data_IF_749417006445
#
_entry.id   IF_749417006445
#
_cell.length_a   1.000
_cell.length_b   1.000
_cell.length_c   1.000
_cell.angle_alpha   90.00
_cell.angle_beta   90.00
_cell.angle_gamma   90.00
#
_symmetry.space_group_name_H-M   'P 1'
#
loop_
_entity.id
_entity.type
_entity.pdbx_description
1 polymer ?
#
# COMPACT_ATOMS: atom_id res chain seq x y z
N UNK A 1 14.39 -26.12 1.76
CA UNK A 1 14.12 -24.68 1.95
C UNK A 1 14.59 -23.17 1.95
N UNK A 2 13.10 -22.31 0.95
CA UNK A 2 13.58 -21.47 0.48
C UNK A 2 14.03 -19.94 1.68
N UNK A 3 14.91 -19.17 1.44
CA UNK A 3 15.61 -18.12 2.14
C UNK A 3 14.16 -17.30 2.83
N UNK A 4 13.02 -17.14 3.76
CA UNK A 4 12.43 -16.65 3.94
C UNK A 4 13.05 -15.31 4.64
N UNK A 5 12.80 -14.10 4.40
CA UNK A 5 13.16 -13.17 5.01
C UNK A 5 13.39 -13.54 6.40
N UNK A 6 14.67 -13.03 7.33
CA UNK A 6 14.51 -13.57 8.83
C UNK A 6 14.02 -12.65 9.10
N UNK A 7 13.48 -13.16 10.66
CA UNK A 7 12.19 -12.12 11.51
C UNK A 7 13.01 -11.14 11.90
N UNK A 8 14.72 -10.93 11.58
CA UNK A 8 15.24 -9.54 12.13
C UNK A 8 15.22 -8.66 10.97
N UNK A 9 15.29 -8.89 9.83
CA UNK A 9 14.74 -8.26 8.93
C UNK A 9 13.56 -7.87 8.68
N UNK A 10 12.42 -8.79 8.56
CA UNK A 10 10.90 -8.41 8.99
C UNK A 10 10.76 -7.17 10.05
N UNK A 11 11.54 -6.94 11.28
CA UNK A 11 11.34 -6.43 12.29
C UNK A 11 11.92 -4.88 12.07
N UNK A 12 12.84 -5.17 11.46
CA UNK A 12 14.01 -3.96 11.06
C UNK A 12 13.24 -3.26 9.81
N UNK A 13 12.24 -3.51 8.86
CA UNK A 13 11.82 -3.19 7.57
C UNK A 13 10.37 -1.99 8.20
N UNK A 14 10.81 -0.91 7.92
CA UNK A 14 9.91 0.48 8.06
C UNK A 14 8.52 0.00 8.39
N UNK A 15 8.55 -0.16 6.50
CA UNK A 15 7.02 -0.56 5.88
C UNK A 15 6.08 -1.86 6.68
N UNK A 16 6.94 -3.10 7.42
CA UNK A 16 6.51 -4.11 8.17
C UNK A 16 5.92 -3.48 9.03
N UNK A 17 7.01 -2.73 10.02
CA UNK A 17 6.58 -2.05 11.22
C UNK A 17 5.39 -0.85 11.31
N UNK A 18 5.69 -0.16 10.06
CA UNK A 18 4.32 0.45 9.65
C UNK A 18 2.60 -0.36 9.70
N UNK A 19 3.20 -1.08 8.71
CA UNK A 19 1.49 -1.79 8.34
C UNK A 19 1.49 -3.03 9.84
N UNK A 20 2.24 -2.88 11.03
CA UNK A 20 1.55 -3.40 11.80
C UNK A 20 1.07 -2.76 12.43
N UNK A 21 1.82 -1.43 12.66
CA UNK A 21 1.14 -0.02 13.75
C UNK A 21 -0.06 -0.44 13.40
N UNK A 22 -0.44 0.22 11.81
CA UNK A 22 -1.73 0.49 11.29
C UNK A 22 -3.28 -0.54 11.99
N UNK A 23 -2.56 -2.21 11.89
CA UNK A 23 -3.38 -3.36 12.15
C UNK A 23 -3.65 -3.22 13.59
N UNK A 24 -2.94 -2.67 14.33
CA UNK A 24 -3.18 -2.72 15.78
C UNK A 24 -4.11 -1.20 16.52
N UNK A 25 -3.61 -0.29 15.30
CA UNK A 25 -4.41 0.90 15.93
C UNK A 25 -5.74 1.00 16.05
N UNK A 26 -6.76 0.09 15.81
CA UNK A 26 -7.98 -0.65 16.51
C UNK A 26 -8.04 -0.65 17.61
N UNK A 27 -6.89 -1.19 18.37
CA UNK A 27 -7.26 -2.12 19.57
C UNK A 27 -6.91 -1.03 20.91
N UNK A 28 -6.65 0.28 20.18
CA UNK A 28 -6.05 1.73 20.90
C UNK A 28 -7.55 2.16 21.14
N UNK A 29 -8.33 1.54 20.46
CA UNK A 29 -9.92 2.47 20.22
C UNK A 29 -11.27 1.62 20.51
N UNK A 30 -10.47 0.18 20.61
CA UNK A 30 -11.82 -0.54 21.23
C UNK A 30 -12.19 -0.54 22.65
N UNK A 31 -13.43 -0.01 23.13
CA UNK A 31 -14.16 0.27 24.30
C UNK A 31 -14.11 -1.20 25.00
N UNK A 32 -13.57 -2.10 24.45
CA UNK A 32 -13.99 -3.35 25.35
C UNK A 32 -12.86 -4.66 25.35
N UNK A 33 -12.41 -5.19 25.83
CA UNK A 33 -11.62 -6.93 25.32
C UNK A 33 -12.64 -7.39 24.70
N UNK A 34 -13.55 -7.82 24.94
CA UNK A 34 -14.98 -8.21 23.63
C UNK A 34 -14.26 -7.41 22.30
N UNK A 35 -14.47 -6.14 21.81
CA UNK A 35 -14.28 -5.44 20.57
C UNK A 35 -12.94 -6.01 20.12
N UNK A 36 -11.95 -5.89 21.24
CA UNK A 36 -10.36 -6.80 20.47
C UNK A 36 -10.76 -8.24 20.03
N UNK A 37 -11.07 -9.07 20.64
CA UNK A 37 -10.98 -10.49 20.30
C UNK A 37 -12.10 -10.26 19.35
N UNK A 38 -13.36 -9.65 19.23
CA UNK A 38 -13.99 -10.05 17.85
C UNK A 38 -12.72 -9.29 16.75
N UNK A 39 -12.56 -8.03 16.99
CA UNK A 39 -11.75 -7.69 15.45
C UNK A 39 -10.21 -8.51 15.04
N UNK A 40 -10.04 -9.25 16.11
CA UNK A 40 -8.91 -10.00 16.15
C UNK A 40 -9.58 -11.23 14.80
N UNK A 41 -10.51 -11.63 15.58
CA UNK A 41 -11.15 -13.12 14.85
C UNK A 41 -11.88 -12.65 13.85
N UNK A 42 -12.34 -11.65 13.18
CA UNK A 42 -13.00 -10.84 11.86
C UNK A 42 -12.84 -11.18 10.63
N UNK A 43 -13.82 -12.39 10.37
CA UNK A 43 -12.94 -13.21 9.10
C UNK A 43 -12.00 -12.79 7.75
N UNK A 44 -12.26 -11.01 7.90
CA UNK A 44 -11.52 -10.91 6.89
C UNK A 44 -9.89 -10.33 7.56
N UNK A 45 -9.87 -10.06 8.62
CA UNK A 45 -8.52 -10.50 9.14
C UNK A 45 -7.74 -11.50 9.74
N UNK A 46 -8.77 -12.52 9.46
CA UNK A 46 -8.16 -13.94 9.57
C UNK A 46 -7.98 -14.06 8.04
N UNK A 47 -8.92 -14.05 7.43
CA UNK A 47 -8.15 -13.91 5.68
C UNK A 47 -6.93 -13.22 5.47
N UNK A 48 -6.80 -12.07 5.75
CA UNK A 48 -5.56 -11.33 5.82
C UNK A 48 -4.49 -12.12 6.18
N UNK A 49 -4.20 -13.01 6.53
CA UNK A 49 -2.98 -13.49 7.72
C UNK A 49 -3.11 -14.89 6.50
N UNK A 50 -4.33 -15.00 6.31
CA UNK A 50 -4.12 -16.54 5.19
C UNK A 50 -3.68 -16.14 4.12
N UNK A 51 -4.04 -14.76 3.61
CA UNK A 51 -3.95 -14.28 2.25
C UNK A 51 -1.89 -14.23 2.37
N UNK A 52 -1.89 -13.29 3.12
CA UNK A 52 -0.03 -13.75 3.20
C UNK A 52 0.38 -14.82 3.23
N UNK A 53 0.19 -16.06 4.09
CA UNK A 53 0.32 -16.72 4.10
C UNK A 53 0.60 -17.67 3.06
N UNK A 54 -0.07 -17.93 2.03
CA UNK A 54 -0.67 -17.99 0.57
C UNK A 54 0.63 -17.15 0.27
N UNK A 55 0.90 -16.32 -0.33
CA UNK A 55 1.39 -15.81 -1.11
C UNK A 55 3.36 -15.99 -0.53
N UNK A 56 3.38 -16.00 0.93
CA UNK A 56 4.75 -16.05 1.25
C UNK A 56 4.88 -17.50 0.83
N UNK A 57 3.83 -18.46 0.81
CA UNK A 57 3.96 -20.06 0.53
C UNK A 57 4.32 -19.89 -1.34
N UNK A 58 3.46 -19.69 -1.89
CA UNK A 58 3.54 -19.76 -3.06
C UNK A 58 5.11 -19.39 -4.01
N UNK A 59 5.62 -18.27 -2.95
CA UNK A 59 6.72 -17.82 -3.39
C UNK A 59 7.93 -17.91 -2.86
N UNK A 60 7.97 -18.64 -1.46
CA UNK A 60 8.80 -19.62 -1.12
C UNK A 60 9.28 -20.97 -0.78
N UNK A 61 7.95 -21.56 -1.05
CA UNK A 61 7.42 -23.02 -0.54
C UNK A 61 8.61 -23.88 -1.50
N UNK A 62 8.90 -23.62 -2.64
CA UNK A 62 9.43 -24.38 -3.32
C UNK A 62 11.08 -24.18 -3.37
N UNK A 63 11.52 -23.18 -2.43
CA UNK A 63 12.97 -23.11 -1.89
C UNK A 63 13.49 -22.40 -3.13
N UNK A 64 13.28 -22.12 -4.39
CA UNK A 64 13.97 -21.32 -5.64
C UNK A 64 13.87 -19.74 -5.55
N UNK A 65 13.72 -19.07 -4.35
CA UNK A 65 14.11 -17.83 -3.88
C UNK A 65 14.95 -17.36 -3.68
N UNK A 66 15.84 -16.31 -4.75
CA UNK A 66 17.16 -15.79 -4.64
C UNK A 66 17.12 -14.97 -3.33
N UNK A 67 18.24 -14.85 -2.56
CA UNK A 67 18.85 -14.07 -1.32
C UNK A 67 18.93 -12.07 -2.21
N UNK A 68 18.33 -11.50 -1.57
CA UNK A 68 18.06 -10.15 -1.92
C UNK A 68 18.87 -9.45 -1.14
N UNK A 69 19.39 -8.43 -1.91
CA UNK A 69 20.27 -7.30 -1.20
C UNK A 69 19.23 -6.40 -0.44
N UNK A 70 19.94 -5.27 0.51
CA UNK A 70 19.15 -4.67 1.17
C UNK A 70 18.19 -3.93 0.60
N UNK A 71 18.28 -3.06 -0.73
CA UNK A 71 17.11 -1.92 -0.77
C UNK A 71 16.08 -2.98 -1.83
N UNK A 72 16.92 -4.14 -2.32
CA UNK A 72 16.09 -4.84 -3.30
C UNK A 72 15.13 -5.58 -2.09
N UNK A 73 15.67 -5.61 -0.92
CA UNK A 73 14.33 -6.72 0.11
C UNK A 73 13.43 -5.69 0.31
N UNK A 74 13.92 -4.21 0.96
CA UNK A 74 13.02 -3.17 1.08
C UNK A 74 11.56 -3.07 0.40
N UNK A 75 12.48 -2.61 -0.51
CA UNK A 75 11.71 -2.55 -2.24
C UNK A 75 10.08 -3.73 -2.53
N UNK A 76 10.84 -5.13 -2.11
CA UNK A 76 9.87 -6.55 -2.26
C UNK A 76 8.85 -6.27 -0.80
N UNK A 77 9.40 -6.18 -0.15
CA UNK A 77 8.73 -5.88 1.10
C UNK A 77 7.38 -4.68 1.33
N UNK A 78 7.92 -3.23 0.48
CA UNK A 78 6.86 -2.32 0.46
C UNK A 78 5.90 -2.97 -0.63
N UNK A 79 6.01 -3.35 -2.14
CA UNK A 79 4.89 -4.54 -2.76
C UNK A 79 4.38 -5.26 -2.03
N UNK A 80 5.04 -5.94 -0.80
CA UNK A 80 3.92 -7.17 -0.08
C UNK A 80 3.09 -6.94 1.04
N UNK A 81 3.43 -5.51 1.68
CA UNK A 81 2.84 -5.37 2.22
C UNK A 81 1.68 -4.47 1.63
N UNK A 82 1.88 -3.78 0.49
CA UNK A 82 1.01 -2.63 -0.12
C UNK A 82 -0.20 -3.66 -0.66
N UNK A 83 0.66 -4.68 -1.73
CA UNK A 83 -0.47 -5.27 -2.44
C UNK A 83 -0.99 -6.69 -1.20
N UNK A 84 -0.93 -6.81 -0.05
CA UNK A 84 -1.86 -7.37 0.70
C UNK A 84 -2.44 -6.57 1.82
N UNK A 85 -2.04 -5.59 2.25
CA UNK A 85 -2.42 -5.12 3.69
C UNK A 85 -3.07 -3.80 2.92
N UNK A 86 -2.38 -3.00 2.55
CA UNK A 86 -2.84 -1.40 2.00
C UNK A 86 -3.92 -1.43 0.69
N UNK A 87 -3.27 -1.26 -0.11
CA UNK A 87 -3.86 -1.53 -0.90
C UNK A 87 -5.64 -2.46 -1.00
N UNK A 88 -5.45 -3.78 -0.29
CA UNK A 88 -6.38 -4.91 -0.43
C UNK A 88 -7.03 -4.55 0.72
N UNK A 89 -6.28 -5.44 1.80
CA UNK A 89 -6.90 -4.77 2.81
C UNK A 89 -7.72 -4.12 3.96
N UNK A 90 -6.93 -2.75 4.15
CA UNK A 90 -6.87 -1.14 4.29
C UNK A 90 -7.89 -1.22 3.67
N UNK A 91 -7.56 -0.31 2.51
CA UNK A 91 -8.47 0.26 1.21
C UNK A 91 -9.83 -0.20 0.76
N UNK A 92 -9.36 -1.17 0.28
CA UNK A 92 -10.72 -2.33 -0.33
C UNK A 92 -11.29 -3.15 0.95
N UNK A 93 -11.18 -4.10 1.47
CA UNK A 93 -11.46 -4.32 2.32
C UNK A 93 -12.35 -3.96 3.76
N UNK A 94 -11.71 -2.92 4.35
CA UNK A 94 -11.90 -2.06 4.93
C UNK A 94 -12.45 -0.80 4.59
N UNK A 95 -11.99 -0.04 4.10
CA UNK A 95 -12.43 0.71 3.43
C UNK A 95 -13.90 0.84 2.52
N UNK A 96 -13.60 0.55 1.39
CA UNK A 96 -14.77 0.62 0.68
C UNK A 96 -15.68 -0.48 0.56
N UNK A 97 -15.49 -2.18 1.15
CA UNK A 97 -16.01 -2.54 1.33
C UNK A 97 -16.98 -2.69 3.02
N UNK A 98 -16.27 -2.20 3.75
CA UNK A 98 -16.69 -2.38 5.40
C UNK A 98 -16.51 -3.44 6.20
N UNK A 99 -16.02 -4.55 5.45
CA UNK A 99 -15.77 -5.63 5.87
C UNK A 99 -15.09 -5.71 7.24
N UNK A 100 -14.24 -5.19 7.80
CA UNK A 100 -13.03 -5.28 8.73
C UNK A 100 -13.86 -4.83 10.23
N UNK A 101 -14.77 -4.55 10.36
CA UNK A 101 -15.47 -3.99 11.93
C UNK A 101 -14.80 -2.94 12.50
N UNK A 102 -13.93 -2.96 13.58
CA UNK A 102 -13.29 -1.78 13.93
C UNK A 102 -12.52 -1.12 13.33
N UNK A 103 -11.38 -2.02 12.07
CA UNK A 103 -10.55 -0.77 11.41
C UNK A 103 -11.24 -0.32 10.57
N UNK A 104 -12.59 -0.91 9.83
CA UNK A 104 -13.39 -0.15 9.11
C UNK A 104 -14.18 1.25 9.67
N UNK A 105 -14.50 1.41 10.55
CA UNK A 105 -14.99 2.17 11.46
C UNK A 105 -14.09 3.16 11.90
N UNK A 106 -12.83 3.01 12.29
CA UNK A 106 -11.82 3.68 12.62
C UNK A 106 -11.24 4.75 11.13
N UNK A 107 -10.98 3.70 10.09
CA UNK A 107 -11.08 3.64 8.69
C UNK A 107 -12.12 5.05 7.80
N UNK A 108 -13.39 4.80 8.13
CA UNK A 108 -14.22 6.41 8.03
C UNK A 108 -14.44 7.12 9.00
N UNK A 109 -13.04 7.13 9.87
CA UNK A 109 -12.85 8.87 10.79
C UNK A 109 -11.51 9.93 10.23
N UNK A 110 -10.89 8.85 9.05
CA UNK A 110 -9.45 8.98 8.50
C UNK A 110 -10.32 9.55 7.30
N UNK A 111 -11.28 8.85 6.77
CA UNK A 111 -11.66 8.87 5.27
C UNK A 111 -13.23 8.58 5.06
N UNK A 112 -13.86 10.06 5.70
CA UNK A 112 -15.37 9.68 5.59
C UNK A 112 -15.85 9.44 4.28
N UNK A 113 -14.99 9.53 2.97
CA UNK A 113 -15.67 9.50 1.80
C UNK A 113 -16.24 8.25 1.50
N UNK A 114 -15.81 7.49 2.13
CA UNK A 114 -16.06 6.20 2.12
C UNK A 114 -17.18 5.62 2.02
N UNK A 115 -18.13 6.23 2.90
CA UNK A 115 -19.43 5.76 3.45
C UNK A 115 -20.34 6.75 2.24
N UNK A 116 -20.19 7.35 1.31
CA UNK A 116 -20.96 7.94 0.36
C UNK A 116 -20.87 6.70 -0.53
N UNK A 117 -22.52 6.29 -0.94
CA UNK A 117 -22.12 5.04 -2.25
C UNK A 117 -21.48 5.47 -3.95
N UNK A 118 -21.26 4.68 -4.81
CA UNK A 118 -20.34 4.83 -5.95
C UNK A 118 -21.55 5.42 -6.71
N UNK A 119 -22.57 5.68 -6.67
CA UNK A 119 -23.35 6.78 -7.55
C UNK A 119 -23.55 8.23 -6.93
N UNK A 120 -22.46 8.37 -5.85
CA UNK A 120 -22.44 9.82 -5.08
C UNK A 120 -21.28 10.42 -5.40
N UNK A 121 -21.21 11.59 -5.79
CA UNK A 121 -20.26 12.17 -6.02
C UNK A 121 -19.16 12.52 -5.36
N UNK A 122 -19.17 12.70 -3.88
CA UNK A 122 -18.57 12.63 -2.77
C UNK A 122 -17.71 11.26 -2.85
N UNK A 123 -18.30 10.32 -3.34
CA UNK A 123 -17.55 8.81 -2.85
C UNK A 123 -16.93 8.33 -4.36
N UNK A 124 -16.99 9.25 -5.12
CA UNK A 124 -16.94 8.18 -6.53
C UNK A 124 -15.22 8.26 -7.04
N UNK A 125 -14.18 9.60 -6.07
CA UNK A 125 -13.04 9.21 -6.11
C UNK A 125 -12.67 7.78 -5.29
N UNK A 126 -13.00 7.58 -3.76
CA UNK A 126 -11.96 6.50 -3.31
C UNK A 126 -12.84 5.30 -3.97
N UNK A 127 -14.09 5.35 -4.44
CA UNK A 127 -14.26 4.10 -5.17
C UNK A 127 -13.89 4.16 -6.28
N UNK A 128 -13.53 4.62 -7.14
CA UNK A 128 -12.60 4.35 -8.38
C UNK A 128 -10.92 4.16 -8.04
N UNK A 129 -10.34 4.13 -6.97
CA UNK A 129 -9.10 4.44 -6.24
C UNK A 129 -9.13 2.75 -5.76
N UNK A 130 -10.21 2.64 -5.08
CA UNK A 130 -10.12 1.16 -4.58
C UNK A 130 -10.68 0.19 -5.43
N UNK A 131 -11.42 0.47 -6.87
CA UNK A 131 -11.12 -0.17 -7.98
C UNK A 131 -10.11 -0.93 -9.08
N UNK A 132 -9.17 0.53 -8.44
CA UNK A 132 -7.86 0.44 -9.04
C UNK A 132 -6.75 -0.68 -8.41
N UNK A 133 -7.06 -0.43 -7.02
CA UNK A 133 -6.36 -1.06 -5.86
C UNK A 133 -6.74 -2.32 -5.88
N UNK A 134 -7.78 -2.82 -6.49
CA UNK A 134 -8.01 -4.36 -5.90
C UNK A 134 -7.98 -4.61 -7.39
N UNK A 135 -8.04 -4.19 -8.79
CA UNK A 135 -7.98 -5.18 -9.89
C UNK A 135 -6.47 -4.72 -10.54
N UNK A 136 -5.72 -3.77 -9.89
CA UNK A 136 -4.41 -3.22 -10.96
C UNK A 136 -3.67 -3.55 -9.28
N UNK A 137 -3.41 -2.76 -8.62
CA UNK A 137 -2.27 -2.05 -7.87
C UNK A 137 -2.04 -3.30 -6.87
N UNK A 138 -2.97 -4.27 -6.32
CA UNK A 138 -2.83 -5.21 -5.03
C UNK A 138 -2.42 -7.01 -5.77
N UNK A 139 -2.91 -6.91 -7.25
CA UNK A 139 -2.06 -8.02 -8.27
C UNK A 139 -0.88 -7.76 -8.59
N UNK A 140 -0.96 -6.55 -8.81
CA UNK A 140 0.92 -6.30 -9.55
C UNK A 140 2.00 -5.83 -8.21
N UNK A 141 1.07 -5.64 -6.99
CA UNK A 141 2.17 -5.33 -6.15
C UNK A 141 2.77 -7.09 -5.82
N UNK A 142 1.81 -7.80 -5.80
CA UNK A 142 1.84 -9.20 -5.60
C UNK A 142 2.87 -10.03 -7.02
N UNK A 143 2.50 -9.21 -7.62
CA UNK A 143 3.82 -10.10 -9.14
C UNK A 143 4.76 -9.61 -8.82
N UNK A 144 5.12 -8.43 -8.58
CA UNK A 144 6.46 -7.84 -8.43
C UNK A 144 7.22 -7.84 -6.94
N UNK A 145 6.64 -8.20 -5.98
CA UNK A 145 6.99 -9.11 -5.02
C UNK A 145 7.44 -10.41 -5.48
N UNK A 146 7.02 -11.28 -6.05
CA UNK A 146 7.36 -12.77 -6.65
C UNK A 146 8.81 -12.25 -7.44
N UNK A 147 8.65 -11.43 -8.57
CA UNK A 147 8.88 -11.42 -9.69
C UNK A 147 10.75 -10.27 -8.71
N UNK A 148 11.02 -9.76 -7.76
CA UNK A 148 11.86 -10.02 -6.94
C UNK A 148 12.37 -11.11 -6.02
N UNK A 149 11.71 -11.49 -5.77
CA UNK A 149 12.04 -12.87 -4.74
C UNK A 149 12.43 -13.87 -6.09
N UNK A 150 11.88 -14.27 -7.10
CA UNK A 150 12.50 -15.41 -8.23
C UNK A 150 13.19 -14.73 -9.38
N UNK A 151 13.64 -13.73 -8.97
CA UNK A 151 14.89 -12.81 -10.46
C UNK A 151 14.25 -12.95 -11.69
N UNK A 152 12.81 -12.64 -11.66
CA UNK A 152 12.75 -12.38 -12.90
C UNK A 152 12.61 -11.59 -13.79
N UNK A 153 12.49 -11.52 -15.30
CA UNK A 153 13.05 -10.62 -16.52
C UNK A 153 11.99 -9.19 -16.15
N UNK A 154 10.64 -9.59 -15.66
CA UNK A 154 10.16 -8.56 -15.87
C UNK A 154 9.79 -7.49 -14.44
N UNK A 155 10.92 -8.04 -13.45
CA UNK A 155 10.62 -7.17 -12.35
C UNK A 155 10.94 -5.95 -12.36
N UNK A 156 11.40 -5.07 -13.46
CA UNK A 156 11.64 -3.93 -13.60
C UNK A 156 10.07 -2.96 -14.12
N UNK A 157 9.99 -3.82 -14.38
CA UNK A 157 8.40 -3.01 -15.49
C UNK A 157 7.45 -3.56 -15.04
N UNK A 158 7.25 -4.53 -13.69
CA UNK A 158 6.03 -4.75 -13.12
C UNK A 158 6.50 -3.28 -12.06
N UNK A 159 7.94 -3.02 -11.33
CA UNK A 159 8.54 -2.57 -10.35
C UNK A 159 7.58 -0.70 -10.71
N UNK A 160 7.71 -0.79 -12.47
CA UNK A 160 7.77 0.95 -12.59
C UNK A 160 6.50 0.69 -12.47
N UNK A 161 5.44 -0.16 -13.68
CA UNK A 161 4.40 0.01 -13.85
C UNK A 161 3.14 0.28 -12.37
N UNK A 162 3.63 -0.61 -10.85
CA UNK A 162 3.16 -0.53 -9.89
C UNK A 162 3.00 0.71 -9.37
N UNK A 163 4.66 1.44 -9.51
CA UNK A 163 4.89 2.85 -9.09
C UNK A 163 3.92 3.52 -9.77
N UNK A 164 4.25 4.13 -10.89
CA UNK A 164 2.95 4.63 -11.61
C UNK A 164 1.54 4.54 -11.16
N UNK A 165 1.14 3.25 -11.00
CA UNK A 165 -0.22 3.47 -10.29
C UNK A 165 -0.52 3.70 -9.05
N UNK A 166 0.38 3.86 -8.01
CA UNK A 166 0.65 4.09 -6.59
C UNK A 166 0.49 5.86 -6.65
N UNK A 167 1.02 6.71 -7.60
CA UNK A 167 1.21 7.76 -7.91
C UNK A 167 -0.54 8.03 -8.36
N UNK A 168 -0.98 7.35 -9.54
CA UNK A 168 -1.79 7.51 -10.10
C UNK A 168 -3.36 7.90 -9.02
N UNK A 169 -2.83 6.50 -8.28
CA UNK A 169 -4.01 6.55 -6.87
C UNK A 169 -4.21 7.74 -6.24
N UNK A 170 -2.71 7.81 -5.44
CA UNK A 170 -2.41 9.32 -4.86
C UNK A 170 -3.28 10.64 -5.42
N UNK A 171 -2.62 10.53 -6.87
CA UNK A 171 -3.76 12.02 -7.63
C UNK A 171 -5.23 11.73 -7.27
N UNK A 172 -5.80 10.36 -7.77
CA UNK A 172 -7.48 10.50 -7.45
C UNK A 172 -7.76 10.50 -5.90
N UNK A 173 -7.44 9.76 -5.27
CA UNK A 173 -7.86 9.92 -4.04
C UNK A 173 -7.64 11.71 -3.41
N UNK A 174 -6.42 11.71 -3.17
CA UNK A 174 -6.31 13.05 -2.78
C UNK A 174 -6.21 14.15 -3.05
N UNK A 175 -6.14 14.55 -4.16
CA UNK A 175 -6.37 15.75 -4.88
C UNK A 175 -7.60 16.47 -4.87
N UNK A 176 -8.74 14.86 -5.23
CA UNK A 176 -9.91 15.94 -5.23
C UNK A 176 -10.85 16.52 -4.07
N UNK A 177 -10.15 15.97 -2.93
CA UNK A 177 -10.35 16.50 -1.45
C UNK A 177 -10.09 17.74 -1.11
N UNK A 178 -8.47 17.89 -1.93
CA UNK A 178 -7.34 19.31 -1.63
C UNK A 178 -8.10 20.39 -2.36
N UNK A 179 -8.87 19.87 -3.38
CA UNK A 179 -9.49 20.99 -4.51
C UNK A 179 -11.08 21.45 -3.78
N UNK A 180 -11.64 20.15 -3.17
CA UNK A 180 -12.52 21.10 -2.37
C UNK A 180 -13.15 21.69 -0.74
N UNK A 181 -11.46 21.50 -0.45
CA UNK A 181 -11.06 22.67 0.82
C UNK A 181 -11.33 21.86 1.92
N UNK A 182 -10.88 20.20 1.92
CA UNK A 182 -11.09 19.33 2.59
C UNK A 182 -12.54 19.17 3.17
N UNK A 183 -13.71 19.00 2.44
CA UNK A 183 -14.82 19.09 3.01
C UNK A 183 -15.04 18.31 4.06
N UNK A 184 -14.85 17.30 3.50
CA UNK A 184 -15.03 15.79 4.38
C UNK A 184 -14.35 15.80 5.73
N UNK A 185 -13.14 16.41 5.73
CA UNK A 185 -12.07 16.33 6.69
C UNK A 185 -12.17 17.96 7.72
N UNK A 186 -13.22 18.62 7.63
CA UNK A 186 -13.66 19.48 8.55
C UNK A 186 -13.08 20.88 7.47
N UNK A 187 -12.61 20.98 6.74
CA UNK A 187 -12.60 22.49 5.93
C UNK A 187 -10.84 22.45 6.35
N UNK A 188 -10.31 23.23 6.01
CA UNK A 188 -8.93 23.71 6.63
C UNK A 188 -8.92 24.39 7.99
N UNK A 189 -8.07 24.38 8.85
CA UNK A 189 -8.15 24.58 10.43
C UNK A 189 -8.00 26.07 10.08
N UNK A 190 -9.35 26.47 11.46
CA UNK A 190 -9.56 27.91 11.34
C UNK A 190 -8.62 28.74 12.13
N UNK A 191 -7.75 27.89 13.14
CA UNK A 191 -6.77 28.21 14.10
C UNK A 191 -5.28 27.46 14.05
N UNK A 192 -4.39 27.99 15.08
CA UNK A 192 -3.31 27.03 15.56
C UNK A 192 -3.69 26.06 16.17
N UNK A 193 -4.83 26.55 17.10
CA UNK A 193 -5.26 25.52 18.56
C UNK A 193 -6.04 24.17 17.76
N UNK A 194 -6.70 24.32 16.89
CA UNK A 194 -7.52 23.49 16.38
C UNK A 194 -6.51 22.69 15.37
N UNK A 195 -5.23 23.24 14.54
CA UNK A 195 -4.88 22.45 13.69
C UNK A 195 -3.72 22.01 14.64
N UNK A 196 -3.49 21.98 15.38
CA UNK A 196 -2.70 21.07 16.79
C UNK A 196 -3.30 20.42 17.94
N UNK A 197 -4.90 20.42 17.56
CA UNK A 197 -5.51 19.48 18.54
C UNK A 197 -5.35 18.26 18.08
N UNK A 198 -5.49 17.00 18.98
CA UNK A 198 -5.19 15.67 18.95
C UNK A 198 -5.34 15.12 18.08
N UNK A 199 -6.80 15.08 17.54
CA UNK A 199 -8.21 14.81 16.40
C UNK A 199 -7.27 15.31 15.07
N UNK A 200 -7.18 16.77 14.97
CA UNK A 200 -6.19 17.33 13.77
C UNK A 200 -5.22 16.91 13.39
N UNK A 201 -4.29 16.34 14.53
CA UNK A 201 -3.27 16.13 14.09
C UNK A 201 -3.03 14.70 13.73
N UNK A 202 -3.67 13.64 14.54
CA UNK A 202 -4.07 12.36 13.85
C UNK A 202 -4.70 12.13 12.49
N UNK A 203 -5.93 13.04 12.18
CA UNK A 203 -6.39 11.97 10.91
C UNK A 203 -5.91 13.18 9.81
N UNK A 204 -6.29 14.18 9.87
CA UNK A 204 -5.80 15.48 9.01
C UNK A 204 -4.05 15.53 8.83
N UNK A 205 -2.95 15.86 9.89
CA UNK A 205 -2.35 16.03 9.14
C UNK A 205 -1.25 14.58 9.02
N UNK A 206 -1.67 13.75 9.85
CA UNK A 206 -0.79 12.01 9.98
C UNK A 206 -1.83 11.33 9.16
N UNK A 207 -3.12 11.24 9.01
CA UNK A 207 -3.69 10.39 8.45
C UNK A 207 -3.78 10.47 6.86
N UNK A 208 -4.05 11.77 6.68
CA UNK A 208 -4.15 12.48 5.04
C UNK A 208 -2.59 12.58 4.91
N UNK A 209 -2.35 13.83 4.90
CA UNK A 209 -0.68 14.01 4.56
C UNK A 209 0.12 13.47 4.83
N UNK A 210 0.60 13.17 5.64
CA UNK A 210 2.00 11.93 5.97
C UNK A 210 1.58 10.49 4.93
N UNK A 211 0.86 10.02 5.05
CA UNK A 211 0.70 8.97 4.64
C UNK A 211 -0.08 9.23 3.38
N UNK A 212 -0.72 9.97 2.66
CA UNK A 212 -0.56 10.45 1.17
C UNK A 212 0.73 10.92 0.56
N UNK A 213 1.47 11.70 1.50
CA UNK A 213 2.46 11.89 0.65
C UNK A 213 3.87 10.87 0.62
N UNK A 214 3.52 10.03 1.76
CA UNK A 214 4.43 8.95 2.07
C UNK A 214 4.00 8.18 0.78
N UNK A 215 2.97 7.81 0.14
CA UNK A 215 2.79 6.70 -1.14
C UNK A 215 3.19 7.70 -2.38
N UNK A 216 3.45 8.79 -2.41
CA UNK A 216 3.49 9.66 -3.30
C UNK A 216 5.17 9.59 -4.03
N UNK A 217 6.25 9.54 -2.31
CA UNK A 217 7.44 9.88 -2.80
C UNK A 217 7.98 8.77 -2.45
N UNK A 218 7.63 7.52 -1.80
CA UNK A 218 8.54 6.04 -1.87
C UNK A 218 8.08 5.38 -3.10
N UNK A 219 7.09 5.23 -3.65
CA UNK A 219 6.94 5.04 -5.42
C UNK A 219 7.73 5.34 -6.20
N UNK A 220 8.01 7.23 -6.06
CA UNK A 220 8.79 8.19 -7.13
C UNK A 220 9.60 7.91 -6.64
N UNK A 221 10.72 7.25 -5.72
CA UNK A 221 12.06 6.79 -5.90
C UNK A 221 12.25 5.33 -6.08
N UNK A 222 11.09 4.70 -6.04
CA UNK A 222 11.49 3.25 -6.81
C UNK A 222 11.59 3.37 -8.36
N UNK A 223 9.97 3.88 -8.41
CA UNK A 223 9.53 3.84 -9.79
C UNK A 223 11.19 4.73 -10.46
N UNK A 224 11.35 6.13 -10.30
CA UNK A 224 12.29 6.77 -11.13
C UNK A 224 13.56 5.76 -11.15
N UNK A 225 14.39 4.90 -10.04
CA UNK A 225 15.33 3.59 -10.29
C UNK A 225 14.88 2.73 -10.90
N UNK A 226 13.79 2.39 -11.30
CA UNK A 226 13.39 1.21 -12.33
C UNK A 226 13.52 1.55 -13.52
N UNK A 227 12.95 2.82 -14.08
CA UNK A 227 12.72 3.45 -15.02
C UNK A 227 14.31 3.96 -15.66
N UNK A 228 15.78 4.52 -14.62
CA UNK A 228 16.92 4.62 -15.06
C UNK A 228 17.25 3.25 -15.82
N UNK A 229 17.10 2.05 -14.59
CA UNK A 229 17.46 0.90 -15.14
C UNK A 229 16.52 -0.16 -17.00
N UNK A 230 15.60 0.70 -16.73
CA UNK A 230 15.20 -0.02 -17.99
C UNK A 230 15.89 0.75 -19.21
N UNK A 231 15.97 2.43 -18.71
CA UNK A 231 16.45 3.05 -19.83
C UNK A 231 18.09 2.05 -20.10
N UNK A 232 18.94 1.77 -18.95
CA UNK A 232 20.10 1.24 -19.71
C UNK A 232 20.22 0.25 -20.19
N UNK A 233 19.29 -0.56 -19.95
CA UNK A 233 19.04 -2.03 -20.52
C UNK A 233 18.89 -1.73 -22.11
N UNK A 234 17.65 -1.31 -22.17
CA UNK A 234 17.17 -0.99 -23.91
C UNK A 234 18.29 -0.49 -24.51
N UNK A 235 19.62 0.61 -24.32
CA UNK A 235 20.49 1.06 -24.91
C UNK A 235 21.31 0.11 -24.88
N UNK A 236 21.85 -0.90 -23.92
CA UNK A 236 22.77 -1.82 -24.07
C UNK A 236 22.71 -2.63 -25.27
N UNK A 237 21.10 -3.59 -25.20
CA UNK A 237 20.44 -4.07 -25.97
C UNK A 237 20.86 -3.41 -27.32
N UNK A 238 20.52 -2.46 -27.49
CA UNK A 238 20.55 -1.66 -28.97
C UNK A 238 21.64 -1.80 -29.98
N UNK A 239 22.98 -1.08 -29.08
CA UNK A 239 24.56 -1.22 -29.03
C UNK A 239 25.05 -2.77 -29.61
N UNK A 240 24.33 -3.54 -28.67
CA UNK A 240 25.05 -5.05 -28.89
C UNK A 240 24.55 -5.70 -30.16
N UNK A 241 23.07 -5.35 -30.50
CA UNK A 241 22.50 -5.57 -32.22
C UNK A 241 23.34 -4.54 -33.45
N UNK A 242 23.62 -3.36 -33.07
CA UNK A 242 24.44 -2.42 -34.45
C UNK A 242 26.07 -3.51 -34.32
N UNK A 243 26.07 -3.89 -33.39
CA UNK A 243 27.68 -5.19 -33.31
C UNK A 243 27.65 -6.17 -34.19
N UNK A 244 26.55 -6.58 -33.95
CA UNK A 244 25.98 -7.79 -34.94
C UNK A 244 26.12 -7.80 -36.48
N UNK A 245 25.78 -6.23 -36.98
CA UNK A 245 25.36 -6.17 -38.57
C UNK A 245 26.74 -5.43 -39.01
N UNK A 246 27.58 -5.16 -37.98
CA UNK A 246 28.68 -4.55 -38.45
C UNK A 246 30.13 -6.09 -38.49
#
# INVERSE_FOLDING_TARGET
MGKYPSVQTLLGDPTVIFTVLVILTPLLFCRSVGAVVSYLFTPMMVASWVYLGVVLYITHGDGKSIALGERDQRVALWFLMNGVYFNLFLDVVSGQFQMMDEMSRQYLVVEPRYQFGVFDVHGQSVFMTSMCELFFQSPLCIVAYYAYCRNKSYKLVAEFTVCVLHAAGVWWFYFPEAISGFEHLGGWPASVSEALGFNRLLFFWFGFWFCGLLWLYVPYQIGKTAWINICEAVTKSGMLENKKQN
#
